data_IF_487106240045
#
_entry.id   IF_487106240045
#
_cell.length_a   1.000
_cell.length_b   1.000
_cell.length_c   1.000
_cell.angle_alpha   90.00
_cell.angle_beta   90.00
_cell.angle_gamma   90.00
#
_symmetry.space_group_name_H-M   'P 1'
#
loop_
_entity.id
_entity.type
_entity.pdbx_description
1 polymer ?
#
# COMPACT_ATOMS: atom_id res chain seq x y z
N UNK A 1 -34.58 78.43 -59.40
CA UNK A 1 -35.61 78.42 -60.40
C UNK A 1 -36.89 78.81 -59.44
N UNK A 2 -37.55 79.73 -59.47
CA UNK A 2 -38.95 79.80 -59.05
C UNK A 2 -40.33 79.72 -60.08
N UNK A 3 -41.17 79.69 -59.39
CA UNK A 3 -42.33 80.33 -60.23
C UNK A 3 -43.49 80.64 -59.35
N UNK A 4 -44.03 81.71 -60.02
CA UNK A 4 -44.88 82.81 -59.23
C UNK A 4 -46.62 83.02 -60.15
N UNK A 5 -47.43 83.20 -59.47
CA UNK A 5 -48.45 83.11 -60.05
C UNK A 5 -49.39 84.72 -59.10
N UNK A 6 -49.50 85.86 -59.91
CA UNK A 6 -49.82 87.01 -59.13
C UNK A 6 -50.89 87.41 -59.95
N UNK A 7 -52.34 88.23 -59.13
CA UNK A 7 -53.33 88.95 -59.57
C UNK A 7 -53.05 90.24 -59.16
N UNK A 8 -53.50 91.03 -59.80
CA UNK A 8 -53.95 92.40 -59.28
C UNK A 8 -55.10 92.77 -58.46
N UNK A 9 -55.04 93.34 -57.39
CA UNK A 9 -55.57 94.33 -55.84
C UNK A 9 -57.19 94.18 -56.80
N UNK A 10 -57.99 93.26 -56.98
CA UNK A 10 -59.38 94.06 -56.76
C UNK A 10 -60.03 94.46 -55.95
N UNK A 11 -59.43 94.46 -53.88
CA UNK A 11 -60.08 95.35 -53.08
C UNK A 11 -59.24 96.90 -53.12
N UNK A 12 -60.50 98.11 -52.44
CA UNK A 12 -60.04 99.17 -51.62
C UNK A 12 -59.12 98.79 -50.51
N UNK A 13 -58.10 99.55 -49.94
CA UNK A 13 -57.33 100.69 -50.81
C UNK A 13 -56.23 99.91 -51.92
N UNK A 14 -55.73 98.92 -51.64
CA UNK A 14 -54.69 98.45 -52.60
C UNK A 14 -54.95 98.55 -54.11
N UNK A 15 -55.97 98.10 -54.58
CA UNK A 15 -56.79 98.72 -55.65
C UNK A 15 -56.03 99.94 -56.88
N UNK A 16 -56.14 101.22 -55.61
CA UNK A 16 -55.92 102.48 -56.33
C UNK A 16 -54.45 102.28 -56.78
N UNK A 17 -53.65 102.05 -55.46
CA UNK A 17 -51.93 101.62 -56.51
C UNK A 17 -51.63 100.82 -57.49
N UNK A 18 -52.35 99.72 -57.81
CA UNK A 18 -52.50 99.12 -58.85
C UNK A 18 -52.85 100.01 -59.70
N UNK A 19 -53.79 100.99 -59.77
CA UNK A 19 -54.50 101.97 -60.94
C UNK A 19 -53.40 102.77 -61.49
N UNK A 20 -52.90 103.32 -60.01
CA UNK A 20 -52.05 104.67 -60.17
C UNK A 20 -50.56 104.23 -60.96
N UNK A 21 -50.27 103.35 -60.33
CA UNK A 21 -49.05 102.52 -61.15
C UNK A 21 -49.13 101.97 -62.48
N UNK A 22 -50.25 101.09 -63.10
CA UNK A 22 -50.37 100.41 -63.98
C UNK A 22 -51.43 100.59 -64.70
N UNK A 23 -52.01 101.54 -64.56
CA UNK A 23 -53.18 102.19 -65.74
C UNK A 23 -52.48 102.85 -66.88
N UNK A 24 -53.30 102.19 -68.02
CA UNK A 24 -52.59 102.43 -69.66
C UNK A 24 -51.22 101.98 -70.00
N UNK A 25 -50.24 100.91 -68.94
CA UNK A 25 -49.49 100.21 -69.53
C UNK A 25 -49.86 98.72 -70.15
N UNK A 26 -48.80 98.18 -70.56
CA UNK A 26 -48.85 97.36 -71.37
C UNK A 26 -48.86 96.02 -70.51
N UNK A 27 -49.48 94.64 -69.93
CA UNK A 27 -48.95 93.45 -69.01
C UNK A 27 -47.71 92.82 -69.32
N UNK A 28 -46.75 93.35 -70.49
CA UNK A 28 -45.60 92.55 -70.38
C UNK A 28 -44.44 93.84 -69.20
N UNK A 29 -45.18 95.04 -69.21
CA UNK A 29 -44.33 95.82 -68.55
C UNK A 29 -44.47 95.59 -67.34
N UNK A 30 -46.18 95.25 -66.56
CA UNK A 30 -46.53 94.89 -65.46
C UNK A 30 -45.44 93.48 -65.03
N UNK A 31 -46.00 92.64 -65.87
CA UNK A 31 -44.96 91.54 -65.34
C UNK A 31 -43.41 91.33 -65.22
N UNK A 32 -43.21 92.71 -66.08
CA UNK A 32 -41.75 93.10 -66.12
C UNK A 32 -40.92 93.66 -64.53
N UNK A 33 -42.17 94.43 -63.99
CA UNK A 33 -41.66 95.03 -62.66
C UNK A 33 -41.82 94.26 -61.57
N UNK A 34 -43.08 93.17 -61.95
CA UNK A 34 -43.13 92.25 -60.98
C UNK A 34 -42.36 91.42 -60.20
N UNK A 35 -41.71 90.75 -62.06
CA UNK A 35 -40.66 89.97 -61.94
C UNK A 35 -39.17 90.77 -61.33
N UNK A 36 -38.88 91.77 -61.48
CA UNK A 36 -37.63 92.56 -60.79
C UNK A 36 -38.08 92.44 -59.50
N UNK A 37 -39.29 92.96 -59.36
CA UNK A 37 -39.03 92.92 -57.43
C UNK A 37 -39.50 91.58 -56.83
N UNK A 38 -39.82 91.06 -57.35
CA UNK A 38 -39.98 88.88 -57.16
C UNK A 38 -37.96 88.58 -57.02
N UNK A 39 -37.55 89.22 -57.57
CA UNK A 39 -35.96 88.82 -57.86
C UNK A 39 -35.47 89.64 -57.22
N UNK A 40 -35.60 90.69 -57.10
CA UNK A 40 -34.82 91.70 -55.63
C UNK A 40 -35.25 91.02 -54.15
N UNK A 41 -36.83 90.31 -53.89
CA UNK A 41 -36.67 90.03 -52.81
C UNK A 41 -36.39 88.72 -52.30
N UNK A 42 -36.28 87.34 -53.39
CA UNK A 42 -35.30 86.41 -53.35
C UNK A 42 -34.19 86.56 -52.85
N UNK A 43 -33.76 87.43 -53.54
CA UNK A 43 -31.86 87.96 -53.24
C UNK A 43 -31.77 88.53 -52.13
N UNK A 44 -32.65 89.43 -51.31
CA UNK A 44 -32.71 89.65 -49.88
C UNK A 44 -32.84 88.75 -48.91
N UNK A 45 -34.00 87.68 -49.03
CA UNK A 45 -33.76 86.56 -48.44
C UNK A 45 -32.80 85.59 -48.53
N UNK A 46 -31.98 85.43 -49.62
CA UNK A 46 -30.90 84.47 -49.94
C UNK A 46 -29.56 85.38 -49.45
N UNK A 47 -29.45 86.19 -49.35
CA UNK A 47 -28.17 87.19 -48.66
C UNK A 47 -28.57 86.73 -47.32
N UNK A 48 -29.32 86.44 -46.11
CA UNK A 48 -29.53 86.21 -45.16
C UNK A 48 -29.04 85.05 -44.25
N UNK A 49 -29.13 83.89 -45.25
CA UNK A 49 -29.34 82.69 -45.06
C UNK A 49 -28.16 81.78 -45.81
N UNK A 50 -27.25 80.48 -45.23
CA UNK A 50 -26.68 80.13 -45.36
C UNK A 50 -26.87 78.99 -46.91
N UNK A 51 -26.17 78.56 -47.37
CA UNK A 51 -26.37 77.73 -48.94
C UNK A 51 -26.92 76.24 -48.08
N UNK A 52 -26.39 76.00 -47.26
CA UNK A 52 -26.94 74.65 -46.05
C UNK A 52 -28.16 74.90 -45.58
N UNK A 53 -28.61 75.84 -44.86
CA UNK A 53 -29.58 76.21 -44.46
C UNK A 53 -30.75 76.40 -46.03
N UNK A 54 -30.48 76.78 -47.10
CA UNK A 54 -31.70 77.02 -47.92
C UNK A 54 -31.81 75.56 -48.50
N UNK A 55 -30.89 74.51 -48.26
CA UNK A 55 -31.29 73.42 -48.85
C UNK A 55 -31.82 72.19 -48.16
N UNK A 56 -31.51 72.42 -46.39
CA UNK A 56 -31.59 71.46 -45.71
C UNK A 56 -33.35 72.10 -45.04
N UNK A 57 -33.17 73.42 -44.76
CA UNK A 57 -34.86 74.19 -44.10
C UNK A 57 -35.43 75.08 -45.33
N UNK A 58 -35.94 74.31 -46.13
CA UNK A 58 -36.66 74.48 -47.78
C UNK A 58 -38.13 75.58 -47.16
N UNK A 59 -38.47 75.41 -46.03
CA UNK A 59 -39.70 75.51 -45.48
C UNK A 59 -39.34 76.82 -45.20
N UNK A 60 -38.41 77.10 -43.89
CA UNK A 60 -38.24 78.17 -43.61
C UNK A 60 -37.69 79.32 -44.14
N UNK A 61 -37.26 79.19 -45.58
CA UNK A 61 -36.46 79.96 -46.60
C UNK A 61 -38.07 80.00 -47.01
N UNK A 62 -38.84 79.68 -47.38
CA UNK A 62 -40.48 79.74 -48.10
C UNK A 62 -41.11 80.46 -47.23
N UNK A 63 -41.30 80.43 -45.94
CA UNK A 63 -41.76 81.44 -44.84
C UNK A 63 -41.58 83.06 -44.78
N UNK A 64 -39.96 82.95 -45.11
CA UNK A 64 -39.53 84.50 -45.43
C UNK A 64 -39.73 84.90 -46.69
N UNK A 65 -39.43 84.47 -47.58
CA UNK A 65 -39.74 84.64 -48.80
C UNK A 65 -41.12 85.60 -49.00
N UNK A 66 -42.00 84.25 -48.61
CA UNK A 66 -43.21 85.21 -48.68
C UNK A 66 -44.23 86.14 -47.58
N UNK A 67 -43.70 86.33 -46.44
CA UNK A 67 -43.38 87.13 -46.30
C UNK A 67 -42.81 89.03 -46.46
N UNK A 68 -41.76 88.85 -47.27
CA UNK A 68 -40.83 89.97 -47.83
C UNK A 68 -41.37 90.25 -49.10
N UNK A 69 -42.16 89.12 -50.09
CA UNK A 69 -43.00 89.43 -50.92
C UNK A 69 -44.03 89.76 -51.01
N UNK A 70 -45.23 89.40 -50.17
CA UNK A 70 -46.22 90.29 -49.67
C UNK A 70 -46.70 91.39 -49.21
N UNK A 71 -45.55 91.92 -48.64
CA UNK A 71 -44.96 93.36 -48.01
C UNK A 71 -44.69 94.54 -50.05
N UNK A 72 -43.81 93.59 -50.50
CA UNK A 72 -43.65 94.56 -51.63
C UNK A 72 -44.66 94.65 -52.74
N UNK A 73 -44.88 93.14 -52.65
CA UNK A 73 -46.31 92.74 -54.17
C UNK A 73 -47.53 94.23 -53.96
N UNK A 74 -47.88 94.03 -52.59
CA UNK A 74 -49.24 94.74 -51.82
C UNK A 74 -48.81 96.55 -52.39
N UNK A 75 -47.56 97.05 -51.66
CA UNK A 75 -47.09 97.91 -51.86
C UNK A 75 -47.39 98.46 -53.52
N UNK A 76 -47.43 97.65 -54.35
CA UNK A 76 -47.48 97.68 -55.86
C UNK A 76 -48.29 97.79 -56.46
N UNK A 77 -49.54 97.18 -55.45
CA UNK A 77 -51.46 96.74 -56.00
C UNK A 77 -51.47 95.43 -56.18
N UNK A 78 -50.45 94.40 -56.30
CA UNK A 78 -50.27 92.80 -56.60
C UNK A 78 -50.50 92.06 -55.14
N UNK A 79 -51.55 91.01 -55.78
CA UNK A 79 -51.13 89.94 -54.60
C UNK A 79 -50.78 88.70 -55.38
N UNK A 80 -49.70 88.07 -54.26
CA UNK A 80 -48.96 87.16 -54.58
C UNK A 80 -50.15 85.51 -54.53
N UNK A 81 -50.47 85.03 -55.36
CA UNK A 81 -51.68 83.65 -55.31
C UNK A 81 -50.33 82.29 -54.68
N UNK A 82 -49.83 81.92 -55.46
CA UNK A 82 -48.72 80.57 -55.25
C UNK A 82 -47.77 81.22 -55.78
N UNK A 83 -46.33 81.44 -54.29
CA UNK A 83 -44.80 81.23 -55.24
C UNK A 83 -44.41 80.09 -55.13
N UNK A 84 -43.82 79.11 -55.68
CA UNK A 84 -42.96 77.93 -54.85
C UNK A 84 -41.48 78.10 -55.74
N UNK A 85 -40.63 77.60 -55.48
CA UNK A 85 -39.26 77.33 -55.39
C UNK A 85 -38.76 75.26 -55.83
N UNK A 86 -38.41 75.78 -57.13
CA UNK A 86 -38.30 74.48 -57.69
C UNK A 86 -37.18 73.59 -57.30
N UNK A 87 -35.93 74.40 -57.80
CA UNK A 87 -34.73 73.97 -57.66
C UNK A 87 -33.75 74.64 -57.22
N UNK A 88 -32.81 74.16 -56.17
CA UNK A 88 -31.76 75.63 -55.59
C UNK A 88 -30.48 74.78 -56.35
N UNK A 89 -29.28 75.15 -56.90
CA UNK A 89 -27.99 74.84 -57.35
C UNK A 89 -27.44 75.59 -57.01
N UNK A 90 -26.01 75.47 -57.14
CA UNK A 90 -24.94 76.11 -56.90
C UNK A 90 -23.85 75.90 -58.32
N UNK A 91 -23.44 76.85 -59.15
CA UNK A 91 -22.62 77.14 -60.05
C UNK A 91 -21.43 76.39 -59.54
N UNK A 92 -20.86 76.34 -58.87
CA UNK A 92 -19.74 75.79 -58.02
C UNK A 92 -19.69 74.83 -57.95
N UNK A 93 -20.87 73.95 -57.21
CA UNK A 93 -20.91 72.35 -56.78
C UNK A 93 -20.60 72.22 -55.14
N UNK A 94 -20.56 73.24 -54.63
CA UNK A 94 -20.02 73.45 -53.20
C UNK A 94 -21.44 71.88 -52.46
N UNK A 95 -22.56 72.19 -52.56
CA UNK A 95 -23.11 71.63 -52.07
C UNK A 95 -23.09 70.21 -51.77
N UNK A 96 -22.71 69.84 -53.27
CA UNK A 96 -21.66 68.36 -54.07
C UNK A 96 -21.34 67.81 -53.28
N UNK A 97 -19.87 68.94 -53.32
CA UNK A 97 -18.89 68.93 -52.29
C UNK A 97 -19.14 68.11 -50.82
N UNK A 98 -19.70 69.23 -50.49
CA UNK A 98 -20.16 68.80 -48.53
C UNK A 98 -20.88 67.43 -48.53
N UNK A 99 -22.01 67.00 -49.54
CA UNK A 99 -22.78 66.37 -49.56
C UNK A 99 -21.82 64.44 -49.74
N UNK A 100 -20.70 64.82 -50.22
CA UNK A 100 -19.74 63.60 -50.50
C UNK A 100 -18.61 63.31 -49.35
N UNK A 101 -18.16 64.79 -48.76
CA UNK A 101 -17.89 64.54 -47.71
C UNK A 101 -18.16 64.07 -46.55
N UNK A 102 -19.83 64.60 -46.01
CA UNK A 102 -20.44 63.66 -44.91
C UNK A 102 -20.47 62.69 -45.55
N UNK A 103 -21.07 61.90 -46.88
CA UNK A 103 -21.15 60.51 -47.16
C UNK A 103 -19.77 59.94 -46.49
N UNK A 104 -18.58 60.21 -46.95
CA UNK A 104 -17.28 59.76 -46.75
C UNK A 104 -16.78 59.58 -45.11
N UNK A 105 -17.63 60.67 -44.35
CA UNK A 105 -17.34 60.48 -42.84
C UNK A 105 -18.00 59.58 -42.45
N UNK A 106 -19.31 59.12 -42.86
CA UNK A 106 -20.32 58.34 -42.18
C UNK A 106 -19.85 56.84 -42.26
N UNK A 107 -19.15 56.98 -43.79
CA UNK A 107 -18.79 55.56 -43.89
C UNK A 107 -17.49 55.15 -43.01
N UNK A 108 -17.00 56.20 -42.93
CA UNK A 108 -15.09 56.12 -42.22
C UNK A 108 -15.99 55.88 -40.78
N UNK A 109 -16.79 56.30 -40.41
CA UNK A 109 -17.16 56.60 -38.61
C UNK A 109 -17.72 54.86 -38.69
N UNK A 110 -18.46 54.39 -39.70
CA UNK A 110 -19.12 52.86 -39.74
C UNK A 110 -18.29 51.95 -39.31
N UNK A 111 -17.36 51.90 -40.54
CA UNK A 111 -15.77 51.43 -40.94
C UNK A 111 -14.90 51.07 -39.49
N UNK A 112 -14.95 51.97 -38.51
CA UNK A 112 -13.61 52.43 -37.19
C UNK A 112 -14.86 51.45 -36.32
N UNK A 113 -16.44 52.27 -36.24
CA UNK A 113 -17.27 50.96 -35.63
C UNK A 113 -17.07 49.80 -35.34
N UNK A 114 -16.93 48.96 -36.86
CA UNK A 114 -17.10 47.56 -36.91
C UNK A 114 -15.78 46.94 -36.87
N UNK A 115 -14.96 47.74 -37.08
CA UNK A 115 -13.41 47.08 -36.72
C UNK A 115 -13.20 47.40 -34.99
N UNK A 116 -13.40 48.53 -34.09
CA UNK A 116 -13.67 48.16 -32.98
C UNK A 116 -14.77 46.99 -32.32
N UNK A 117 -15.52 47.17 -32.85
CA UNK A 117 -16.43 45.59 -32.95
C UNK A 117 -15.93 44.27 -32.61
N UNK A 118 -15.33 44.32 -34.38
CA UNK A 118 -13.99 43.68 -33.91
C UNK A 118 -12.74 43.04 -33.28
N UNK A 119 -12.54 43.74 -32.73
CA UNK A 119 -11.35 43.65 -32.00
C UNK A 119 -11.84 43.69 -30.49
N UNK A 120 -12.45 43.96 -29.90
CA UNK A 120 -13.28 43.93 -28.74
C UNK A 120 -14.02 42.19 -28.88
N UNK A 121 -14.58 41.91 -29.78
CA UNK A 121 -14.96 40.60 -30.34
C UNK A 121 -13.49 39.65 -30.29
N UNK A 122 -13.01 39.87 -30.81
CA UNK A 122 -11.52 38.84 -30.56
C UNK A 122 -10.64 38.78 -29.62
N UNK A 123 -10.44 40.18 -28.69
CA UNK A 123 -10.20 40.03 -27.37
C UNK A 123 -10.80 38.91 -26.14
N UNK A 124 -12.14 39.06 -26.34
CA UNK A 124 -13.21 38.61 -25.64
C UNK A 124 -13.18 36.93 -25.84
N UNK A 125 -13.06 36.62 -27.19
CA UNK A 125 -12.93 35.63 -27.54
C UNK A 125 -11.55 35.06 -27.10
N UNK A 126 -10.68 35.39 -27.01
CA UNK A 126 -9.26 35.07 -25.96
C UNK A 126 -9.47 35.06 -24.72
N UNK A 127 -9.87 36.08 -24.19
CA UNK A 127 -9.79 36.10 -22.72
C UNK A 127 -10.84 34.88 -22.72
N UNK A 128 -11.65 34.60 -22.90
CA UNK A 128 -13.10 33.31 -22.82
C UNK A 128 -11.93 31.97 -23.00
N UNK A 129 -11.15 31.63 -24.17
CA UNK A 129 -10.51 30.42 -24.05
C UNK A 129 -9.55 30.33 -23.05
N UNK A 130 -8.76 31.65 -22.82
CA UNK A 130 -7.81 31.31 -21.92
C UNK A 130 -8.56 31.04 -20.31
N UNK A 131 -9.70 31.48 -19.93
CA UNK A 131 -10.38 31.11 -18.54
C UNK A 131 -10.91 29.76 -18.99
N UNK A 132 -11.20 28.86 -19.93
CA UNK A 132 -11.95 28.15 -20.42
C UNK A 132 -10.64 26.84 -20.06
N UNK A 133 -9.26 27.44 -20.79
CA UNK A 133 -8.10 26.41 -20.62
C UNK A 133 -7.45 26.28 -19.69
N UNK A 134 -7.73 27.58 -18.74
CA UNK A 134 -7.30 27.45 -16.99
C UNK A 134 -8.16 26.76 -16.31
N UNK A 135 -9.64 26.39 -16.74
CA UNK A 135 -10.45 25.80 -15.71
C UNK A 135 -10.12 24.33 -15.88
N UNK A 136 -9.82 24.18 -17.46
CA UNK A 136 -9.40 23.05 -17.87
C UNK A 136 -8.12 22.19 -17.28
N UNK A 137 -6.82 22.88 -17.12
CA UNK A 137 -5.83 22.75 -16.71
C UNK A 137 -5.99 22.04 -14.90
N UNK A 138 -7.16 23.28 -14.07
CA UNK A 138 -7.22 23.21 -13.10
C UNK A 138 -8.04 21.94 -12.39
N UNK A 139 -9.09 21.77 -13.33
CA UNK A 139 -9.65 20.04 -13.36
C UNK A 139 -8.76 19.12 -13.61
N UNK A 140 -7.91 18.88 -14.57
CA UNK A 140 -7.00 18.23 -14.85
C UNK A 140 -6.03 18.02 -13.59
N UNK A 141 -5.35 18.97 -13.19
CA UNK A 141 -4.65 19.06 -11.87
C UNK A 141 -5.43 18.16 -10.28
N UNK A 142 -6.39 18.96 -10.25
CA UNK A 142 -7.34 17.81 -8.94
C UNK A 142 -7.72 16.64 -9.22
N UNK A 143 -7.96 16.40 -10.35
CA UNK A 143 -8.08 14.80 -10.72
C UNK A 143 -6.95 14.20 -10.32
N UNK A 144 -5.71 14.73 -11.05
CA UNK A 144 -4.69 14.08 -10.57
C UNK A 144 -3.81 13.76 -9.59
N UNK A 145 -4.01 14.88 -8.63
CA UNK A 145 -4.18 15.05 -7.22
C UNK A 145 -4.94 14.14 -6.50
N UNK A 146 -6.33 13.92 -6.84
CA UNK A 146 -7.27 12.56 -6.15
C UNK A 146 -7.22 11.16 -6.66
N UNK A 147 -6.30 11.28 -8.16
CA UNK A 147 -5.84 9.80 -8.54
C UNK A 147 -5.03 9.26 -7.25
N UNK A 148 -3.69 10.27 -7.22
CA UNK A 148 -2.76 10.35 -6.26
C UNK A 148 -2.64 10.31 -5.32
N UNK A 149 -3.55 10.59 -4.00
CA UNK A 149 -4.38 10.48 -3.00
C UNK A 149 -5.03 8.70 -2.88
N UNK A 150 -5.86 8.86 -4.05
CA UNK A 150 -6.28 7.42 -3.87
C UNK A 150 -5.33 6.03 -3.90
N UNK A 151 -4.58 6.53 -4.65
CA UNK A 151 -3.05 5.27 -5.00
C UNK A 151 -2.33 5.03 -3.33
N UNK A 152 -2.21 6.54 -2.85
CA UNK A 152 -0.99 6.23 -1.62
C UNK A 152 -2.12 5.77 -0.23
N UNK A 153 -3.75 6.00 -0.63
CA UNK A 153 -4.49 5.71 0.97
C UNK A 153 -4.18 3.93 0.21
N UNK A 154 -4.42 3.32 -0.68
CA UNK A 154 -4.56 2.05 -1.77
C UNK A 154 -3.20 1.34 -1.12
N UNK A 155 -1.77 2.04 -1.61
CA UNK A 155 -1.40 1.30 -0.94
C UNK A 155 -0.96 1.06 0.82
N UNK A 156 -1.37 2.10 1.39
CA UNK A 156 -1.11 2.26 2.67
C UNK A 156 -2.15 0.89 3.47
N UNK A 157 -3.50 0.98 2.80
CA UNK A 157 -4.13 -0.40 3.27
C UNK A 157 -3.76 -1.27 2.78
N UNK A 158 -3.19 -1.85 1.47
CA UNK A 158 -2.38 -3.06 0.70
C UNK A 158 -1.37 -3.34 1.87
N UNK A 159 -0.21 -2.34 2.36
CA UNK A 159 0.99 -2.88 2.89
C UNK A 159 0.28 -3.35 4.52
N UNK A 160 -0.56 -2.22 5.63
CA UNK A 160 -0.95 -2.64 6.84
C UNK A 160 -2.23 -3.88 6.56
N UNK A 161 -2.50 -4.58 5.60
CA UNK A 161 -3.07 -5.80 5.63
C UNK A 161 -2.58 -6.53 5.30
N UNK A 162 -1.15 -6.73 4.50
CA UNK A 162 0.01 -7.40 4.48
C UNK A 162 0.95 -7.56 5.79
N UNK A 163 0.98 -6.37 6.57
CA UNK A 163 1.32 -6.39 7.82
C UNK A 163 0.75 -7.49 8.94
N UNK A 164 -1.06 -7.17 8.81
CA UNK A 164 -1.92 -7.75 9.62
C UNK A 164 -1.53 -9.36 9.40
N UNK A 165 -1.94 -9.49 8.07
CA UNK A 165 -1.52 -11.12 7.24
C UNK A 165 -0.03 -11.37 8.10
N UNK A 166 0.94 -10.96 7.99
CA UNK A 166 2.04 -11.44 7.95
C UNK A 166 2.19 -11.91 9.50
N UNK A 167 1.79 -10.63 10.48
CA UNK A 167 1.98 -10.62 12.08
C UNK A 167 0.69 -12.16 12.58
N UNK A 168 -0.19 -12.39 11.78
CA UNK A 168 -1.00 -13.77 11.94
C UNK A 168 -0.10 -14.94 11.64
N UNK A 169 0.51 -14.89 10.30
CA UNK A 169 0.78 -15.95 10.13
C UNK A 169 2.09 -16.24 10.68
N UNK A 170 3.12 -15.27 11.57
CA UNK A 170 3.72 -15.15 12.60
C UNK A 170 3.04 -15.90 14.01
N UNK A 171 2.18 -15.43 14.33
CA UNK A 171 1.49 -15.84 15.82
C UNK A 171 1.22 -17.35 15.86
N UNK A 172 0.40 -17.64 14.25
CA UNK A 172 0.06 -19.40 14.23
C UNK A 172 1.42 -19.68 14.47
N UNK A 173 2.39 -19.52 13.61
CA UNK A 173 3.67 -20.58 13.84
C UNK A 173 4.42 -20.76 15.00
N UNK A 174 3.58 -18.98 16.44
CA UNK A 174 4.35 -19.13 16.97
C UNK A 174 3.20 -20.62 18.59
N UNK A 175 2.10 -19.86 18.17
CA UNK A 175 1.31 -20.90 18.78
C UNK A 175 1.40 -22.30 18.57
N UNK A 176 1.20 -22.80 17.18
CA UNK A 176 2.13 -24.03 16.82
C UNK A 176 2.93 -24.96 17.53
N UNK A 177 4.70 -23.98 17.20
CA UNK A 177 5.50 -24.32 18.28
C UNK A 177 5.02 -24.41 19.59
N UNK A 178 4.35 -23.25 20.58
CA UNK A 178 4.26 -23.65 21.68
C UNK A 178 3.31 -25.10 22.01
N UNK A 179 2.19 -24.86 21.22
CA UNK A 179 1.92 -26.63 20.94
C UNK A 179 2.62 -27.81 21.51
N UNK A 180 3.45 -27.44 20.19
CA UNK A 180 4.37 -28.54 19.97
C UNK A 180 5.38 -29.32 21.30
N UNK A 181 5.80 -27.84 21.77
CA UNK A 181 6.73 -28.14 23.08
C UNK A 181 5.65 -28.83 23.84
N UNK A 182 4.77 -28.19 24.30
CA UNK A 182 3.52 -28.61 24.80
C UNK A 182 3.53 -30.09 24.86
N UNK A 183 3.32 -30.75 24.13
CA UNK A 183 3.15 -32.19 23.44
C UNK A 183 4.31 -32.38 23.61
N UNK A 184 6.11 -32.00 23.63
CA UNK A 184 7.02 -32.68 23.57
C UNK A 184 6.96 -32.97 25.26
N UNK A 185 6.83 -32.14 25.85
CA UNK A 185 6.71 -31.84 27.71
C UNK A 185 5.91 -32.89 27.86
N UNK A 186 5.05 -33.08 27.62
CA UNK A 186 3.29 -34.05 28.29
C UNK A 186 4.69 -35.76 27.42
N UNK A 187 5.47 -36.07 26.68
CA UNK A 187 5.83 -37.35 25.89
C UNK A 187 6.77 -37.40 26.92
N UNK A 188 7.61 -36.56 27.55
CA UNK A 188 8.82 -36.56 28.04
C UNK A 188 8.45 -36.70 29.47
N UNK A 189 7.17 -36.52 30.07
CA UNK A 189 7.13 -36.85 31.38
C UNK A 189 6.32 -38.44 31.19
N UNK A 190 5.50 -38.62 30.26
CA UNK A 190 5.07 -39.66 30.14
C UNK A 190 6.39 -40.91 29.98
N UNK A 191 7.01 -40.55 29.00
CA UNK A 191 8.52 -41.49 29.08
C UNK A 191 9.05 -41.52 30.01
N UNK A 192 8.89 -40.71 31.66
CA UNK A 192 9.97 -41.00 32.52
C UNK A 192 8.96 -41.49 33.53
N UNK A 193 7.49 -41.55 33.46
CA UNK A 193 6.86 -42.12 34.19
C UNK A 193 6.82 -44.05 33.70
N UNK A 194 7.03 -43.99 32.31
CA UNK A 194 7.28 -45.40 32.13
C UNK A 194 8.49 -46.14 32.55
N UNK A 195 9.45 -44.99 32.10
CA UNK A 195 11.00 -45.54 32.95
C UNK A 195 11.14 -46.06 33.96
N UNK A 196 10.29 -44.85 35.02
CA UNK A 196 10.16 -45.16 36.85
C UNK A 196 9.25 -46.30 37.08
N UNK A 197 8.66 -46.68 36.17
CA UNK A 197 7.46 -47.81 36.85
C UNK A 197 8.28 -49.00 35.85
N UNK A 198 8.99 -48.96 34.72
CA UNK A 198 9.48 -50.23 33.93
C UNK A 198 10.55 -50.69 34.57
N UNK A 199 11.96 -49.68 34.86
CA UNK A 199 13.05 -49.76 35.28
C UNK A 199 13.47 -49.69 36.79
N UNK A 200 12.96 -48.61 37.28
CA UNK A 200 13.38 -47.82 38.40
C UNK A 200 12.54 -48.92 39.60
N UNK A 201 11.50 -49.55 39.40
CA UNK A 201 10.32 -49.72 40.50
C UNK A 201 11.02 -50.98 40.62
N UNK A 202 11.33 -51.98 38.95
CA UNK A 202 11.25 -53.05 39.26
C UNK A 202 12.92 -53.78 40.29
N UNK A 203 13.61 -52.49 39.87
CA UNK A 203 15.23 -52.80 40.49
C UNK A 203 15.10 -52.11 41.95
N UNK A 204 14.36 -51.26 42.08
CA UNK A 204 14.22 -51.08 43.92
C UNK A 204 13.59 -52.01 44.24
N UNK A 205 12.55 -53.06 44.13
CA UNK A 205 11.89 -54.08 44.97
C UNK A 205 12.85 -55.09 44.59
N UNK A 206 14.10 -55.16 43.66
CA UNK A 206 14.68 -56.30 43.08
C UNK A 206 15.85 -55.89 44.98
N UNK A 207 16.63 -54.99 44.61
CA UNK A 207 17.05 -54.45 45.75
C UNK A 207 16.58 -54.20 47.09
N UNK A 208 15.56 -53.88 47.61
CA UNK A 208 14.47 -54.58 48.65
C UNK A 208 14.73 -55.57 49.04
N UNK A 209 14.22 -56.57 48.37
CA UNK A 209 14.64 -58.37 48.36
C UNK A 209 15.66 -58.66 48.40
N UNK A 210 16.45 -57.97 47.76
CA UNK A 210 17.87 -58.81 48.41
C UNK A 210 18.43 -58.18 49.54
N UNK A 211 18.03 -57.06 50.14
CA UNK A 211 18.54 -56.58 51.51
C UNK A 211 17.68 -57.70 52.68
N UNK A 212 16.59 -57.83 51.83
CA UNK A 212 15.04 -58.58 52.92
C UNK A 212 15.92 -60.11 52.55
N UNK A 213 16.35 -60.57 51.79
CA UNK A 213 17.06 -61.96 51.61
C UNK A 213 18.14 -61.71 52.47
N UNK A 214 18.86 -61.33 52.36
CA UNK A 214 20.20 -61.05 52.93
C UNK A 214 20.10 -60.54 54.24
N UNK A 215 19.07 -60.69 54.86
CA UNK A 215 18.81 -60.06 56.15
C UNK A 215 18.01 -61.11 56.43
N UNK A 216 17.28 -62.32 56.20
CA UNK A 216 16.55 -63.51 56.26
C UNK A 216 17.68 -64.86 56.40
N UNK A 217 18.67 -64.51 55.60
CA UNK A 217 20.26 -65.35 55.22
C UNK A 217 20.82 -65.49 56.61
N UNK A 218 21.11 -63.63 57.40
CA UNK A 218 21.74 -63.40 58.41
C UNK A 218 21.13 -63.73 59.34
N UNK A 219 19.80 -63.83 59.66
CA UNK A 219 18.59 -64.00 61.07
C UNK A 219 19.42 -65.70 61.43
N UNK A 220 19.04 -66.86 60.87
CA UNK A 220 19.60 -68.09 61.31
C UNK A 220 20.91 -67.85 61.82
N UNK A 221 21.97 -67.16 61.23
CA UNK A 221 23.38 -66.67 61.60
C UNK A 221 23.63 -66.22 63.18
N UNK A 222 23.11 -65.13 62.87
CA UNK A 222 22.59 -64.22 64.23
C UNK A 222 22.20 -65.11 65.43
N UNK A 223 20.88 -65.59 65.46
CA UNK A 223 20.03 -66.17 66.04
C UNK A 223 21.05 -67.45 66.70
N UNK A 224 21.37 -68.28 65.75
CA UNK A 224 22.52 -69.57 66.27
C UNK A 224 23.52 -69.23 66.88
N UNK A 225 24.17 -67.79 66.52
CA UNK A 225 25.21 -67.40 67.15
C UNK A 225 24.86 -66.83 68.77
N UNK A 226 23.61 -66.12 69.00
CA UNK A 226 23.29 -65.83 70.35
C UNK A 226 22.71 -67.36 71.09
N UNK A 227 22.08 -67.99 70.36
CA UNK A 227 21.84 -69.40 71.31
C UNK A 227 22.93 -70.23 71.68
N UNK A 228 24.05 -70.51 70.88
CA UNK A 228 25.37 -70.51 71.21
C UNK A 228 26.69 -70.02 71.97
N UNK A 229 26.16 -68.73 72.05
CA UNK A 229 26.68 -67.60 73.70
C UNK A 229 26.22 -67.79 74.39
N UNK A 230 24.47 -68.19 74.60
CA UNK A 230 23.69 -68.42 75.47
C UNK A 230 24.02 -69.56 75.87
N UNK A 231 24.00 -70.75 75.28
CA UNK A 231 24.65 -71.94 75.77
C UNK A 231 25.77 -71.96 76.28
N UNK A 232 26.86 -71.04 75.74
CA UNK A 232 28.30 -70.87 76.60
C UNK A 232 28.07 -70.24 77.61
N UNK A 233 27.47 -69.52 77.78
CA UNK A 233 27.28 -68.68 78.74
C UNK A 233 26.22 -69.57 80.01
N UNK A 234 25.58 -70.72 79.95
CA UNK A 234 24.99 -71.56 80.87
C UNK A 234 26.10 -72.41 81.25
N UNK A 235 26.82 -72.87 80.12
CA UNK A 235 28.01 -73.85 80.42
C UNK A 235 29.34 -73.15 81.00
N UNK A 236 29.74 -71.94 81.08
CA UNK A 236 30.77 -71.28 82.11
C UNK A 236 29.51 -70.75 83.27
N UNK A 237 29.03 -71.04 83.29
CA UNK A 237 27.87 -70.93 84.83
C UNK A 237 27.74 -71.86 85.37
N UNK A 238 27.46 -73.29 84.90
CA UNK A 238 27.50 -74.57 85.65
C UNK A 238 29.19 -75.09 85.52
N UNK A 239 30.03 -74.92 84.81
CA UNK A 239 31.44 -74.40 85.61
C UNK A 239 31.83 -74.10 86.63
N UNK A 240 31.49 -72.77 86.95
CA UNK A 240 31.42 -71.90 87.81
C UNK A 240 31.00 -72.25 89.37
N UNK A 241 29.85 -72.83 89.22
CA UNK A 241 29.09 -73.60 89.99
C UNK A 241 29.67 -75.21 90.43
N UNK A 242 29.69 -76.07 89.58
CA UNK A 242 30.42 -77.06 89.34
C UNK A 242 32.08 -76.96 89.96
N UNK A 243 32.53 -77.25 91.34
CA UNK A 243 34.16 -76.93 91.29
C UNK A 243 34.57 -77.81 90.50
N UNK A 244 35.92 -78.38 91.43
CA UNK A 244 37.11 -79.23 90.70
C UNK A 244 36.63 -80.42 90.21
N UNK A 245 35.51 -80.98 90.19
CA UNK A 245 34.93 -82.13 89.41
C UNK A 245 34.19 -82.06 88.74
N UNK A 246 34.04 -81.17 88.26
CA UNK A 246 33.48 -80.73 86.77
C UNK A 246 33.68 -81.25 85.61
N UNK A 247 34.36 -81.62 85.34
CA UNK A 247 35.68 -82.39 84.29
C UNK A 247 35.37 -83.76 83.67
N UNK A 248 35.41 -84.94 84.84
CA UNK A 248 35.34 -86.16 84.98
C UNK A 248 33.65 -86.27 84.69
N UNK A 249 32.77 -85.95 84.99
CA UNK A 249 31.30 -85.63 84.31
C UNK A 249 31.17 -85.64 83.16
N UNK A 250 31.85 -84.68 82.65
CA UNK A 250 31.72 -83.89 81.13
C UNK A 250 32.06 -85.30 80.20
N UNK A 251 33.44 -85.49 80.52
CA UNK A 251 33.76 -86.71 79.59
C UNK A 251 33.15 -88.00 79.35
N UNK A 252 32.38 -88.75 80.37
CA UNK A 252 31.35 -89.12 80.57
C UNK A 252 30.19 -88.95 79.21
N UNK A 253 29.60 -87.95 79.44
CA UNK A 253 28.60 -87.94 78.75
C UNK A 253 29.04 -87.20 77.02
N UNK A 254 30.58 -86.74 77.34
CA UNK A 254 31.03 -86.68 75.69
C UNK A 254 31.14 -87.92 75.13
N UNK A 255 31.47 -89.14 75.92
CA UNK A 255 31.99 -90.61 75.58
C UNK A 255 30.70 -91.25 75.16
N UNK A 256 29.37 -91.10 75.76
CA UNK A 256 28.34 -91.70 74.89
C UNK A 256 28.05 -91.12 73.48
N UNK A 257 28.26 -89.72 73.27
CA UNK A 257 27.71 -89.05 72.05
C UNK A 257 28.69 -89.27 70.73
N UNK A 258 30.09 -89.91 71.52
CA UNK A 258 31.16 -90.22 69.97
C UNK A 258 31.11 -91.65 69.92
N UNK A 259 30.21 -92.74 70.72
CA UNK A 259 29.98 -93.73 70.74
C UNK A 259 28.71 -93.71 69.63
N UNK A 260 28.00 -93.57 69.91
CA UNK A 260 26.83 -93.02 68.34
C UNK A 260 27.20 -92.56 67.39
N UNK A 261 28.26 -91.66 67.11
CA UNK A 261 28.74 -91.33 66.12
C UNK A 261 29.25 -91.84 64.89
N UNK A 262 30.32 -93.28 66.18
CA UNK A 262 31.34 -94.27 65.58
C UNK A 262 29.80 -95.57 64.83
N UNK A 263 28.50 -95.78 65.41
CA UNK A 263 28.38 -96.51 65.17
C UNK A 263 27.26 -96.16 63.52
N UNK A 264 26.85 -95.14 63.46
CA UNK A 264 26.07 -94.50 62.62
C UNK A 264 27.34 -94.20 61.04
N UNK A 265 28.47 -94.93 61.02
CA UNK A 265 29.12 -94.47 60.01
C UNK A 265 30.07 -95.93 59.36
N UNK A 266 28.92 -97.13 59.85
CA UNK A 266 29.17 -98.27 59.28
C UNK A 266 28.00 -98.89 57.90
N UNK A 267 26.99 -97.95 58.27
CA UNK A 267 25.87 -98.45 57.29
C UNK A 267 25.25 -96.93 56.37
N UNK A 268 26.23 -96.73 55.43
CA UNK A 268 25.98 -96.50 53.88
C UNK A 268 26.75 -95.36 53.74
N UNK A 269 27.29 -96.06 52.43
CA UNK A 269 28.17 -95.28 51.94
C UNK A 269 28.50 -95.94 50.51
N UNK A 270 27.25 -95.48 49.61
CA UNK A 270 27.30 -95.50 48.57
C UNK A 270 28.15 -94.82 47.79
N UNK A 271 29.58 -95.34 47.36
CA UNK A 271 30.47 -94.10 46.39
C UNK A 271 29.60 -94.65 44.78
N UNK A 272 29.21 -93.21 44.48
CA UNK A 272 29.39 -92.96 42.81
C UNK A 272 30.43 -92.12 42.14
N UNK A 273 31.51 -92.93 41.48
CA UNK A 273 32.54 -92.08 40.72
C UNK A 273 33.34 -91.75 41.73
N UNK A 274 34.49 -92.63 41.00
CA UNK A 274 35.52 -92.27 41.70
C UNK A 274 36.67 -92.04 40.02
N UNK A 275 37.39 -90.56 40.25
CA UNK A 275 38.40 -90.34 38.96
C UNK A 275 39.86 -90.39 39.96
N UNK A 276 40.38 -91.67 39.75
CA UNK A 276 42.36 -91.50 39.97
C UNK A 276 43.06 -90.28 39.20
N UNK A 277 43.47 -89.65 40.03
CA UNK A 277 44.94 -88.95 39.82
C UNK A 277 46.14 -89.92 40.32
N UNK A 278 46.71 -90.05 39.07
CA UNK A 278 47.89 -90.55 39.25
C UNK A 278 49.32 -89.63 39.38
N UNK A 279 50.13 -89.51 39.99
CA UNK A 279 51.04 -88.77 40.39
C UNK A 279 52.85 -89.74 39.85
N UNK A 280 53.29 -89.35 39.36
CA UNK A 280 54.95 -89.77 38.83
C UNK A 280 55.20 -88.78 38.28
N UNK A 281 56.40 -87.95 38.82
CA UNK A 281 56.90 -87.00 37.67
C UNK A 281 58.57 -87.58 38.06
N UNK A 282 59.50 -87.68 36.92
CA UNK A 282 60.81 -86.90 37.02
C UNK A 282 61.51 -86.33 36.05
N UNK A 283 61.99 -85.20 35.73
CA UNK A 283 62.71 -84.27 35.83
C UNK A 283 63.60 -84.64 34.18
N UNK A 284 63.47 -83.66 33.83
CA UNK A 284 65.02 -82.96 32.84
C UNK A 284 65.27 -81.35 32.58
N UNK A 285 65.63 -80.70 33.40
CA UNK A 285 66.49 -79.35 33.02
C UNK A 285 67.09 -79.14 31.93
N UNK A 286 66.77 -77.83 31.61
CA UNK A 286 67.58 -77.03 30.69
C UNK A 286 67.12 -77.13 29.50
N UNK A 287 66.78 -76.13 28.70
CA UNK A 287 67.22 -75.02 28.24
C UNK A 287 66.54 -74.46 26.64
N UNK A 288 66.38 -73.31 26.47
CA UNK A 288 66.02 -72.63 25.33
C UNK A 288 64.28 -72.59 24.84
N UNK A 289 63.44 -71.54 24.82
CA UNK A 289 62.53 -70.95 23.53
C UNK A 289 61.11 -71.33 23.95
N UNK A 290 60.68 -70.31 24.13
CA UNK A 290 58.96 -70.40 24.04
C UNK A 290 58.48 -70.19 22.17
N UNK A 291 57.25 -70.78 21.97
CA UNK A 291 56.26 -71.62 22.73
C UNK A 291 55.46 -72.03 22.29
N UNK A 292 54.77 -73.51 22.48
CA UNK A 292 53.43 -74.23 22.14
C UNK A 292 52.26 -74.35 23.18
N UNK A 293 52.69 -73.24 23.91
CA UNK A 293 51.19 -73.50 25.04
C UNK A 293 49.38 -72.45 24.44
N UNK A 294 50.20 -72.22 23.22
CA UNK A 294 48.75 -71.13 22.97
C UNK A 294 47.43 -72.16 22.27
N UNK A 295 47.27 -73.50 22.23
CA UNK A 295 46.87 -73.72 20.76
C UNK A 295 46.07 -74.70 22.04
N UNK A 296 46.17 -74.96 23.37
CA UNK A 296 44.47 -75.89 23.88
C UNK A 296 44.04 -74.99 24.71
N UNK A 297 44.18 -73.54 24.81
CA UNK A 297 43.04 -72.27 25.55
C UNK A 297 42.76 -71.58 24.38
N UNK A 298 42.05 -71.62 23.08
CA UNK A 298 41.29 -71.16 22.41
C UNK A 298 40.51 -71.89 21.67
N UNK A 299 40.70 -73.21 21.77
CA UNK A 299 39.17 -73.90 21.23
C UNK A 299 38.30 -74.20 22.66
N UNK A 300 38.42 -74.06 23.89
CA UNK A 300 37.79 -73.81 24.79
C UNK A 300 36.52 -72.20 24.55
N UNK A 301 37.02 -71.11 24.18
CA UNK A 301 36.56 -70.39 24.41
C UNK A 301 35.39 -70.32 23.23
N UNK A 302 35.63 -71.24 21.75
CA UNK A 302 34.81 -71.28 21.15
C UNK A 302 33.40 -71.57 21.61
N UNK A 303 33.43 -73.02 22.00
CA UNK A 303 32.24 -73.32 22.60
C UNK A 303 31.82 -73.93 23.49
N UNK A 304 31.75 -72.27 24.40
CA UNK A 304 31.19 -71.60 24.98
C UNK A 304 29.90 -70.15 24.70
N UNK A 305 31.11 -69.39 24.00
CA UNK A 305 30.48 -68.13 23.46
C UNK A 305 30.11 -68.23 21.78
N UNK A 306 29.99 -69.23 21.34
CA UNK A 306 29.95 -69.45 19.61
C UNK A 306 30.09 -68.05 18.63
N UNK A 307 31.04 -67.06 18.99
CA UNK A 307 31.95 -66.34 18.30
C UNK A 307 32.99 -67.00 17.51
N UNK A 308 33.11 -66.96 16.72
CA UNK A 308 34.59 -67.15 15.90
C UNK A 308 35.67 -66.04 15.45
N UNK A 309 36.31 -65.01 16.49
CA UNK A 309 37.65 -64.16 16.68
C UNK A 309 38.53 -64.31 15.92
N UNK A 310 38.32 -65.60 14.75
CA UNK A 310 39.89 -65.59 13.41
C UNK A 310 38.99 -65.05 11.96
N UNK A 311 37.60 -65.57 11.95
CA UNK A 311 37.09 -65.07 10.86
C UNK A 311 36.76 -63.46 10.77
N UNK A 312 36.49 -62.92 12.34
CA UNK A 312 36.28 -61.22 12.14
C UNK A 312 37.59 -60.56 12.33
N UNK A 313 38.72 -61.29 12.20
CA UNK A 313 40.10 -60.53 12.17
C UNK A 313 40.46 -60.41 10.73
N UNK A 314 40.10 -61.44 10.13
CA UNK A 314 40.49 -61.72 8.46
C UNK A 314 39.75 -60.68 7.97
N UNK A 315 37.97 -60.61 8.26
CA UNK A 315 37.42 -59.46 7.65
C UNK A 315 38.13 -58.04 7.77
N UNK A 316 38.18 -57.36 9.00
CA UNK A 316 39.04 -56.29 9.28
C UNK A 316 40.61 -56.07 8.70
N UNK A 317 40.96 -56.99 8.08
CA UNK A 317 42.45 -56.54 7.54
C UNK A 317 41.86 -56.13 6.04
N UNK A 318 40.81 -56.42 5.45
CA UNK A 318 40.41 -56.27 3.79
C UNK A 318 39.39 -55.33 3.60
N UNK A 319 38.72 -54.59 4.65
CA UNK A 319 38.24 -53.13 4.94
C UNK A 319 38.85 -52.03 4.97
N UNK A 320 40.33 -52.49 5.86
CA UNK A 320 41.16 -51.17 6.22
C UNK A 320 42.31 -50.36 4.75
N UNK A 321 42.05 -50.93 3.63
CA UNK A 321 42.84 -50.70 2.53
C UNK A 321 42.08 -49.30 1.55
N UNK A 322 40.92 -49.18 1.85
CA UNK A 322 40.00 -48.24 0.75
C UNK A 322 39.56 -46.79 1.76
N UNK A 323 40.83 -46.22 2.16
CA UNK A 323 40.68 -44.93 2.66
C UNK A 323 41.77 -43.93 1.76
N UNK A 324 41.68 -42.88 0.53
CA UNK A 324 42.15 -41.85 0.32
C UNK A 324 43.60 -41.93 -0.65
N UNK A 325 43.77 -40.44 -0.64
CA UNK A 325 43.93 -40.21 -2.04
C UNK A 325 44.71 -39.68 -3.42
N UNK A 326 44.72 -39.16 -4.35
CA UNK A 326 45.68 -38.58 -4.61
C UNK A 326 45.31 -37.00 -5.16
N UNK A 327 45.63 -36.10 -5.04
CA UNK A 327 46.07 -34.71 -5.69
C UNK A 327 47.51 -34.04 -6.31
N UNK A 328 47.77 -33.28 -7.14
CA UNK A 328 46.62 -32.41 -8.24
C UNK A 328 47.38 -32.77 -9.79
N UNK A 329 46.73 -31.62 -10.28
CA UNK A 329 46.98 -30.89 -11.58
C UNK A 329 46.49 -29.69 -11.62
N UNK A 330 47.31 -28.89 -11.94
CA UNK A 330 47.43 -27.13 -11.80
C UNK A 330 47.00 -26.96 -13.41
N UNK A 331 45.73 -26.09 -13.64
CA UNK A 331 45.64 -25.36 -14.72
C UNK A 331 44.60 -24.11 -14.59
#
# INVERSE_FOLDING_TARGET
>A
EGVANLKVCGRQPLLNNAVERFMGMPREHIMRIARETLEGNLRGVLATMTPEEVNDDRIKFAKALVHEVEHDMTNLGLTVDTLKIQNVHDEVGYLDSIGRIRGADVIRKARIAEAAAKADASVRAAENNGRETKARVDALIAVAKAEADKRLTETLTQRDALIAEQKATVAEAVAEAEANIDVQKARVEQVRKKLEADIVLPAKADCEAAEARAKADAAPIVQDGKARAEVLNMLAASWRNAGPNARDIFLVQKLEKVIDVLTGLIADTRVQQLTMIDARVPNVTDDSGLPLKALSSLEQIKQIFGVDLLATLKERQLEGAAARPPVPKRG
#
